data_IF_431182626920
#
_entry.id   IF_431182626920
#
_cell.length_a   1.000
_cell.length_b   1.000
_cell.length_c   1.000
_cell.angle_alpha   90.00
_cell.angle_beta   90.00
_cell.angle_gamma   90.00
#
_symmetry.space_group_name_H-M   'P 1'
#
loop_
_entity.id
_entity.type
_entity.pdbx_description
1 polymer ?
#
# COMPACT_ATOMS: atom_id res chain seq x y z
N UNK A 1 -33.03 -26.16 -19.95
CA UNK A 1 -31.84 -25.31 -19.19
C UNK A 1 -30.99 -25.53 -18.87
N UNK A 2 -30.12 -26.48 -19.48
CA UNK A 2 -29.50 -27.47 -18.80
C UNK A 2 -27.94 -27.82 -18.95
N UNK A 3 -27.60 -26.06 -19.55
CA UNK A 3 -26.30 -25.41 -20.74
C UNK A 3 -25.53 -24.42 -19.23
N UNK A 4 -25.52 -25.65 -18.08
CA UNK A 4 -24.19 -24.80 -17.10
C UNK A 4 -23.24 -25.91 -16.20
N UNK A 5 -23.66 -26.85 -16.47
CA UNK A 5 -22.76 -28.33 -15.93
C UNK A 5 -21.97 -28.96 -16.70
N UNK A 6 -21.00 -28.17 -17.58
CA UNK A 6 -19.54 -28.44 -18.38
C UNK A 6 -19.20 -27.45 -18.65
N UNK A 7 -18.12 -26.88 -18.07
CA UNK A 7 -17.41 -25.94 -18.12
C UNK A 7 -16.34 -26.30 -17.20
N UNK A 8 -16.12 -27.17 -15.76
CA UNK A 8 -15.06 -27.63 -15.59
C UNK A 8 -13.95 -27.96 -16.33
N UNK A 9 -13.21 -27.22 -17.01
CA UNK A 9 -12.12 -27.80 -17.60
C UNK A 9 -10.83 -28.34 -16.76
N UNK A 10 -10.41 -29.60 -16.65
CA UNK A 10 -9.73 -30.05 -15.59
C UNK A 10 -8.30 -29.16 -15.07
N UNK A 11 -7.78 -28.34 -15.83
CA UNK A 11 -7.25 -27.23 -15.84
C UNK A 11 -7.31 -26.04 -14.84
N UNK A 12 -8.69 -25.82 -14.51
CA UNK A 12 -9.30 -24.78 -13.89
C UNK A 12 -9.47 -25.24 -11.92
N UNK A 13 -10.12 -26.66 -12.22
CA UNK A 13 -9.65 -27.17 -10.53
C UNK A 13 -8.37 -27.64 -10.20
N UNK A 14 -7.91 -27.50 -11.08
CA UNK A 14 -6.05 -28.02 -10.82
C UNK A 14 -5.56 -26.08 -10.20
N UNK A 15 -6.23 -25.68 -10.92
CA UNK A 15 -5.49 -23.76 -10.88
C UNK A 15 -6.18 -23.45 -9.25
N UNK A 16 -6.97 -23.20 -8.89
CA UNK A 16 -7.34 -23.04 -7.52
C UNK A 16 -6.90 -23.69 -6.42
N UNK A 17 -6.65 -25.17 -6.42
CA UNK A 17 -6.17 -25.92 -5.62
C UNK A 17 -4.90 -25.83 -5.47
N UNK A 18 -3.85 -25.22 -6.35
CA UNK A 18 -2.53 -25.17 -6.39
C UNK A 18 -2.08 -24.02 -5.44
N UNK A 19 -2.72 -22.96 -4.87
CA UNK A 19 -2.46 -21.67 -4.11
C UNK A 19 -2.71 -22.54 -2.64
N UNK A 20 -3.73 -23.71 -2.62
CA UNK A 20 -4.30 -23.62 -0.89
C UNK A 20 -3.48 -24.93 -1.07
N UNK A 21 -2.84 -25.72 -1.85
CA UNK A 21 -1.97 -26.63 -1.60
C UNK A 21 -0.59 -25.97 -1.15
N UNK A 22 -0.15 -25.10 -1.71
CA UNK A 22 1.10 -24.92 -1.49
C UNK A 22 0.84 -23.95 0.17
N UNK A 23 -0.26 -23.54 0.73
CA UNK A 23 0.02 -22.78 2.08
C UNK A 23 -0.52 -23.65 2.80
N UNK A 24 -0.64 -24.60 2.39
CA UNK A 24 -0.89 -26.26 3.13
C UNK A 24 0.39 -26.58 3.91
N UNK A 25 1.53 -26.80 2.41
CA UNK A 25 2.67 -27.06 2.47
C UNK A 25 3.51 -26.14 3.45
N UNK A 26 3.20 -25.03 3.51
CA UNK A 26 3.82 -24.02 4.10
C UNK A 26 4.08 -24.17 5.71
N UNK A 27 2.51 -24.06 5.93
CA UNK A 27 1.72 -24.93 7.22
C UNK A 27 2.34 -25.91 7.84
N UNK A 28 2.85 -27.26 6.70
CA UNK A 28 3.14 -28.08 7.06
C UNK A 28 4.83 -28.11 7.65
N UNK A 29 5.54 -27.80 6.48
CA UNK A 29 7.09 -27.46 6.99
C UNK A 29 7.52 -26.55 7.57
N UNK A 30 6.65 -25.11 7.95
CA UNK A 30 7.09 -23.99 8.53
C UNK A 30 6.44 -23.81 10.08
N UNK A 31 5.38 -24.09 9.99
CA UNK A 31 4.74 -24.22 11.42
C UNK A 31 4.24 -25.85 12.21
N UNK A 32 4.80 -26.65 11.20
CA UNK A 32 4.70 -28.40 12.23
C UNK A 32 3.27 -28.51 12.21
N UNK A 33 2.35 -28.18 11.07
CA UNK A 33 0.79 -28.50 11.27
C UNK A 33 0.80 -29.84 11.03
N UNK A 34 1.85 -30.81 10.46
CA UNK A 34 1.91 -32.27 10.53
C UNK A 34 2.21 -33.22 11.20
N UNK A 35 2.91 -32.39 12.61
CA UNK A 35 3.41 -33.03 13.96
C UNK A 35 2.67 -32.26 15.20
N UNK A 36 1.31 -32.53 15.28
CA UNK A 36 0.33 -32.29 16.17
C UNK A 36 0.43 -33.51 16.86
N UNK A 37 1.04 -33.39 17.86
CA UNK A 37 0.69 -35.00 19.12
C UNK A 37 0.01 -35.05 19.94
N UNK A 38 -0.91 -34.18 19.46
CA UNK A 38 -1.98 -34.05 21.38
C UNK A 38 -3.15 -35.29 20.73
N UNK A 39 -3.39 -35.80 21.85
CA UNK A 39 -3.81 -36.79 22.33
C UNK A 39 -5.60 -36.89 22.32
N UNK A 40 -5.96 -35.72 22.61
CA UNK A 40 -7.58 -35.45 22.58
C UNK A 40 -7.62 -34.64 21.39
N UNK A 41 -9.22 -35.10 20.83
CA UNK A 41 -9.64 -33.97 19.45
C UNK A 41 -9.94 -32.68 19.98
N UNK A 42 -10.21 -32.02 20.78
CA UNK A 42 -10.38 -30.65 21.34
C UNK A 42 -8.77 -30.35 21.73
N UNK A 43 -7.77 -30.69 21.78
CA UNK A 43 -6.63 -30.22 22.08
C UNK A 43 -5.61 -30.08 20.49
N UNK A 44 -6.04 -31.33 19.60
CA UNK A 44 -5.76 -30.71 18.53
C UNK A 44 -6.45 -29.88 17.34
N UNK A 45 -7.65 -29.60 17.37
CA UNK A 45 -8.17 -28.83 17.12
C UNK A 45 -7.67 -27.38 17.32
N UNK A 46 -6.97 -27.01 19.02
CA UNK A 46 -7.32 -25.94 19.55
C UNK A 46 -5.72 -25.57 19.02
N UNK A 47 -5.00 -26.36 19.15
CA UNK A 47 -3.35 -26.41 18.29
C UNK A 47 -3.65 -26.02 16.20
N UNK A 48 -4.25 -26.88 15.67
CA UNK A 48 -4.66 -26.46 14.53
C UNK A 48 -5.23 -24.77 13.78
N UNK A 49 -6.05 -24.51 14.99
CA UNK A 49 -6.31 -23.30 15.41
C UNK A 49 -5.29 -22.09 15.15
N UNK A 50 -4.57 -22.37 16.37
CA UNK A 50 -3.67 -21.46 16.68
C UNK A 50 -2.49 -21.17 15.51
N UNK A 51 -2.34 -23.04 14.67
CA UNK A 51 -1.46 -22.54 13.32
C UNK A 51 -2.23 -21.71 12.65
N UNK A 52 -3.13 -21.47 12.44
CA UNK A 52 -3.75 -20.52 11.25
C UNK A 52 -4.00 -19.10 11.62
N UNK A 53 -4.35 -19.40 12.93
CA UNK A 53 -3.75 -17.91 13.49
C UNK A 53 -2.96 -17.13 13.62
N UNK A 54 -1.76 -17.73 13.79
CA UNK A 54 -0.34 -17.13 13.12
C UNK A 54 -0.36 -17.08 11.92
N UNK A 55 -0.26 -17.64 11.23
CA UNK A 55 -0.38 -17.61 9.63
C UNK A 55 -1.10 -16.43 9.19
N UNK A 56 -2.48 -15.87 9.50
CA UNK A 56 -3.00 -15.31 9.50
C UNK A 56 -2.71 -13.35 9.66
N UNK A 57 -2.22 -13.61 11.08
CA UNK A 57 -1.34 -12.34 11.85
C UNK A 57 -0.11 -12.27 11.08
N UNK A 58 0.84 -13.02 10.68
CA UNK A 58 2.10 -13.35 10.01
C UNK A 58 1.74 -11.97 8.83
N UNK A 59 0.85 -12.59 8.17
CA UNK A 59 -0.03 -11.73 6.61
C UNK A 59 -0.59 -10.39 7.25
N UNK A 60 -1.21 -10.07 7.77
CA UNK A 60 -1.62 -8.76 8.48
C UNK A 60 -0.69 -7.95 8.63
N UNK A 61 0.64 -8.72 9.27
CA UNK A 61 1.45 -7.58 10.02
C UNK A 61 2.28 -6.98 8.61
N UNK A 62 2.91 -7.98 7.84
CA UNK A 62 3.22 -7.92 6.59
C UNK A 62 2.56 -6.75 5.59
N UNK A 63 1.53 -6.67 5.57
CA UNK A 63 0.53 -5.91 4.59
C UNK A 63 0.15 -4.39 5.89
N UNK A 64 0.24 -4.45 6.64
CA UNK A 64 0.25 -2.90 7.77
C UNK A 64 1.84 -2.44 8.01
N UNK A 65 2.77 -3.10 7.65
CA UNK A 65 3.90 -3.12 7.87
C UNK A 65 4.39 -2.15 5.99
N UNK A 66 3.23 -2.72 4.94
CA UNK A 66 3.56 -2.19 3.92
C UNK A 66 2.71 -0.81 3.33
N UNK A 67 1.62 -0.87 3.76
CA UNK A 67 0.76 -0.12 4.16
C UNK A 67 1.64 1.32 5.28
N UNK A 68 2.24 0.84 5.95
CA UNK A 68 2.80 2.39 6.79
C UNK A 68 4.07 2.76 6.21
N UNK A 69 4.64 2.16 5.10
CA UNK A 69 5.82 2.23 4.60
C UNK A 69 5.36 3.25 3.45
N UNK A 70 4.16 2.57 2.70
CA UNK A 70 3.59 3.59 1.28
C UNK A 70 3.33 5.34 2.05
N UNK A 71 2.59 5.12 3.25
CA UNK A 71 2.07 6.26 3.71
C UNK A 71 3.14 7.62 4.12
N UNK A 72 4.22 6.39 5.11
CA UNK A 72 5.56 7.77 5.11
C UNK A 72 6.31 7.87 3.98
N UNK A 73 6.20 7.33 3.02
CA UNK A 73 6.85 7.64 1.94
C UNK A 73 5.96 8.55 1.05
N UNK A 74 4.83 8.45 0.83
CA UNK A 74 4.06 9.73 0.23
C UNK A 74 3.48 10.72 0.84
N UNK A 75 3.88 10.80 2.46
CA UNK A 75 4.37 11.92 3.24
C UNK A 75 5.47 12.97 3.04
N UNK A 76 6.86 12.23 2.62
CA UNK A 76 7.76 12.50 2.60
C UNK A 76 8.11 13.41 1.43
N UNK A 77 7.19 12.56 0.04
CA UNK A 77 7.22 13.40 -1.29
C UNK A 77 6.06 14.94 -1.17
N UNK A 78 5.14 14.05 -0.86
CA UNK A 78 4.02 15.58 -0.52
C UNK A 78 5.24 16.99 0.17
N UNK A 79 5.31 16.76 1.15
CA UNK A 79 6.51 17.55 1.78
C UNK A 79 7.44 18.35 1.08
N UNK A 80 8.09 17.67 0.03
CA UNK A 80 9.28 18.08 -0.57
C UNK A 80 8.84 18.52 -1.67
N UNK A 81 7.08 18.00 -2.12
CA UNK A 81 6.75 19.17 -3.52
C UNK A 81 6.12 20.66 -2.43
N UNK A 82 5.81 20.33 -1.44
CA UNK A 82 5.39 22.06 -0.36
C UNK A 82 6.59 22.41 0.21
N UNK A 83 7.78 22.07 -0.40
CA UNK A 83 9.39 22.93 0.53
C UNK A 83 9.64 23.76 -0.94
N UNK A 84 9.36 22.83 -1.92
CA UNK A 84 9.76 23.38 -3.19
C UNK A 84 8.69 24.41 -3.81
N UNK A 85 7.80 24.46 -3.67
CA UNK A 85 6.47 25.41 -4.45
C UNK A 85 6.68 26.45 -3.47
N UNK A 86 7.19 26.61 -1.78
CA UNK A 86 7.20 27.52 -1.04
C UNK A 86 8.08 28.49 -1.28
N UNK A 87 9.19 27.49 -1.73
CA UNK A 87 10.59 28.46 -1.76
C UNK A 87 10.46 29.27 -3.45
N UNK A 88 9.58 28.39 -4.42
CA UNK A 88 9.67 29.36 -5.21
C UNK A 88 8.68 30.72 -5.59
N UNK A 89 7.70 30.14 -4.68
CA UNK A 89 6.65 31.39 -4.11
C UNK A 89 7.21 32.68 -3.29
N UNK A 90 8.33 32.21 -2.49
CA UNK A 90 9.35 33.55 -1.45
C UNK A 90 10.00 34.34 -2.71
N UNK A 91 10.81 33.25 -4.26
CA UNK A 91 11.57 33.87 -4.98
C UNK A 91 10.75 35.29 -6.10
N UNK A 92 9.33 34.29 -6.10
CA UNK A 92 8.52 35.53 -7.23
C UNK A 92 8.18 36.74 -6.05
N UNK A 93 7.89 36.45 -5.12
CA UNK A 93 7.88 37.55 -3.95
C UNK A 93 9.11 38.58 -4.02
N UNK A 94 9.97 37.89 -3.96
CA UNK A 94 10.96 38.52 -3.70
C UNK A 94 11.80 39.79 -4.90
N UNK A 95 11.28 39.21 -5.78
CA UNK A 95 11.72 39.67 -7.38
C UNK A 95 10.54 40.80 -7.36
N UNK A 96 9.77 41.01 -6.86
CA UNK A 96 8.84 42.15 -6.74
C UNK A 96 9.09 43.68 -6.03
N UNK A 97 10.46 43.36 -4.84
CA UNK A 97 10.74 44.44 -4.72
C UNK A 97 11.63 44.69 -4.76
N UNK A 98 12.59 43.84 -6.17
CA UNK A 98 13.80 44.74 -6.64
C UNK A 98 13.49 45.70 -8.29
N UNK A 99 12.18 45.54 -8.74
CA UNK A 99 11.56 46.24 -9.77
C UNK A 99 10.25 47.01 -9.51
N UNK A 100 10.84 48.55 -9.37
CA UNK A 100 9.94 49.81 -9.66
C UNK A 100 10.38 50.22 -10.85
N UNK A 101 9.99 49.58 -12.01
CA UNK A 101 10.26 50.06 -13.53
C UNK A 101 9.73 52.19 -13.95
N UNK A 102 11.03 52.70 -13.45
CA UNK A 102 11.11 54.15 -13.84
C UNK A 102 10.27 54.13 -14.77
N UNK A 103 8.84 54.26 -14.65
CA UNK A 103 8.12 54.51 -16.39
C UNK A 103 6.80 55.76 -15.62
N UNK A 104 6.66 56.06 -14.56
CA UNK A 104 5.61 56.89 -14.52
C UNK A 104 5.95 58.10 -13.86
N UNK A 105 7.05 58.74 -14.33
CA UNK A 105 7.40 60.00 -14.15
C UNK A 105 7.87 60.84 -15.02
N UNK A 106 6.63 60.68 -16.86
CA UNK A 106 6.34 61.63 -17.75
C UNK A 106 4.90 62.59 -16.86
N UNK A 107 5.32 63.19 -16.33
CA UNK A 107 4.11 64.43 -15.82
C UNK A 107 3.88 65.17 -17.14
N UNK A 108 2.28 64.45 -17.57
CA UNK A 108 2.02 65.12 -18.68
C UNK A 108 1.65 66.66 -17.83
N UNK A 109 2.30 67.83 -18.49
CA UNK A 109 1.80 69.41 -18.75
C UNK A 109 0.77 69.36 -19.25
N UNK A 110 -0.08 70.21 -18.84
CA UNK A 110 -1.29 70.77 -19.85
C UNK A 110 -0.35 71.53 -20.95
N UNK A 111 -0.57 72.08 -21.38
CA UNK A 111 0.35 72.76 -22.10
C UNK A 111 -1.26 73.93 -22.38
N UNK A 112 -1.32 75.21 -22.38
CA UNK A 112 -2.26 76.14 -22.46
C UNK A 112 -2.78 75.77 -24.21
#
# INVERSE_FOLDING_TARGET
MDLELQSLTPDTVTRERNPIKGKFGQAKTAYGLDNIKARLKETSESWIACIFMVLNLVKLAWELYFWLKIKNMNRHFSAMIEIHAKRLVKIMAGVSSIHQPLFLKVKIIPLI
#
